data_IF_547128161540
#
_entry.id   IF_547128161540
#
_cell.length_a   1.000
_cell.length_b   1.000
_cell.length_c   1.000
_cell.angle_alpha   90.00
_cell.angle_beta   90.00
_cell.angle_gamma   90.00
#
_symmetry.space_group_name_H-M   'P 1'
#
loop_
_entity.id
_entity.type
_entity.pdbx_description
1 polymer ?
#
# COMPACT_ATOMS: atom_id res chain seq x y z
N UNK A 1 3.94 -14.14 -8.34
CA UNK A 1 3.34 -12.84 -8.74
C UNK A 1 5.07 -11.88 -9.28
N UNK A 2 4.77 -11.06 -10.18
CA UNK A 2 6.11 -10.49 -10.47
C UNK A 2 6.40 -9.16 -8.77
N UNK A 3 7.45 -8.75 -8.61
CA UNK A 3 8.17 -8.04 -7.75
C UNK A 3 7.09 -6.84 -8.25
N UNK A 4 6.45 -5.96 -7.32
CA UNK A 4 5.85 -4.72 -7.53
C UNK A 4 4.76 -4.03 -6.28
N UNK A 5 4.60 -3.04 -6.42
CA UNK A 5 3.33 -2.75 -5.64
C UNK A 5 2.35 -3.17 -5.70
N UNK A 6 1.29 -3.19 -4.92
CA UNK A 6 -0.14 -3.71 -4.62
C UNK A 6 -1.09 -3.33 -4.00
N UNK A 7 -1.98 -2.52 -4.23
CA UNK A 7 -3.24 -1.95 -3.92
C UNK A 7 -3.78 -2.48 -3.07
N UNK A 8 -4.01 -2.24 -1.71
CA UNK A 8 -4.60 -2.55 -0.48
C UNK A 8 -6.09 -1.82 0.29
N UNK A 9 -6.92 -2.19 -0.02
CA UNK A 9 -8.06 -1.50 1.24
C UNK A 9 -7.41 -1.86 2.43
N UNK A 10 -7.54 -0.52 3.27
CA UNK A 10 -6.97 -0.97 5.14
C UNK A 10 -8.87 0.16 5.50
N UNK A 11 -8.88 -1.26 5.93
CA UNK A 11 -10.81 -1.27 6.90
C UNK A 11 -10.09 -1.94 8.37
N UNK A 12 -10.30 -1.00 9.22
CA UNK A 12 -10.00 -1.02 10.83
C UNK A 12 -8.74 -1.95 10.69
N UNK A 13 -7.74 -1.51 10.26
CA UNK A 13 -6.57 -2.55 10.27
C UNK A 13 -6.43 -3.85 9.81
N UNK A 14 -7.55 -4.24 8.97
CA UNK A 14 -7.23 -4.88 7.82
C UNK A 14 -7.23 -4.78 7.01
N UNK A 15 -6.62 -5.46 5.87
CA UNK A 15 -6.02 -5.35 4.18
C UNK A 15 -6.72 -6.04 3.41
N UNK A 16 -7.14 -5.18 2.75
CA UNK A 16 -8.33 -6.20 1.68
C UNK A 16 -7.30 -6.26 0.37
N UNK A 17 -7.59 -6.98 -0.62
CA UNK A 17 -6.64 -6.72 -1.79
C UNK A 17 -8.05 -6.28 -2.85
N UNK A 18 -7.14 -5.36 -3.74
CA UNK A 18 -7.88 -4.45 -4.29
C UNK A 18 -7.36 -5.37 -5.95
N UNK A 19 -8.97 -5.79 -6.38
CA UNK A 19 -8.71 -6.25 -7.48
C UNK A 19 -8.33 -5.68 -8.87
N UNK A 20 -7.46 -5.13 -9.27
CA UNK A 20 -7.35 -4.05 -11.02
C UNK A 20 -7.61 -4.62 -12.15
N UNK A 21 -7.62 -4.12 -13.01
CA UNK A 21 -7.69 -4.85 -14.34
C UNK A 21 -6.07 -4.60 -14.75
N UNK A 22 -5.59 -5.22 -16.03
CA UNK A 22 -4.45 -4.94 -16.83
C UNK A 22 -3.85 -3.04 -16.37
N UNK A 23 -4.90 -2.79 -17.47
CA UNK A 23 -4.54 -1.13 -17.20
C UNK A 23 -4.50 -0.31 -16.12
N UNK A 24 -4.95 -0.66 -15.17
CA UNK A 24 -5.08 -0.36 -13.61
C UNK A 24 -3.78 -0.42 -13.06
N UNK A 25 -3.59 -1.87 -13.17
CA UNK A 25 -2.25 -2.28 -12.56
C UNK A 25 -1.22 -1.37 -12.76
N UNK A 26 -1.06 -1.14 -14.36
CA UNK A 26 0.21 -0.44 -15.08
C UNK A 26 0.15 0.89 -14.47
N UNK A 27 -0.42 1.23 -14.65
CA UNK A 27 -0.79 2.64 -13.72
C UNK A 27 -0.47 2.70 -12.65
N UNK A 28 -0.70 1.90 -11.44
CA UNK A 28 -0.55 2.08 -10.40
C UNK A 28 1.47 1.68 -10.30
N UNK A 29 1.82 0.73 -11.30
CA UNK A 29 3.63 0.07 -11.35
C UNK A 29 4.01 1.97 -11.85
N UNK A 30 3.46 2.19 -13.02
CA UNK A 30 3.83 3.67 -12.88
C UNK A 30 4.03 4.23 -12.60
N UNK A 31 3.13 4.91 -11.56
CA UNK A 31 3.05 6.36 -10.62
C UNK A 31 3.79 5.82 -9.65
N UNK A 32 4.07 4.30 -8.96
CA UNK A 32 4.46 4.22 -8.30
C UNK A 32 6.65 4.49 -8.46
N UNK A 33 6.43 4.70 -9.59
CA UNK A 33 7.99 4.68 -9.89
C UNK A 33 8.45 6.00 -10.28
N UNK A 34 7.75 7.33 -10.90
CA UNK A 34 7.79 8.14 -10.84
C UNK A 34 7.03 9.12 -9.68
N UNK A 35 6.73 8.61 -8.61
CA UNK A 35 6.04 9.74 -7.41
C UNK A 35 7.24 8.89 -6.19
N UNK A 36 8.06 9.10 -6.26
CA UNK A 36 9.18 8.37 -5.17
C UNK A 36 9.08 8.71 -3.62
N UNK A 37 7.90 8.68 -2.91
CA UNK A 37 7.54 8.33 -1.68
C UNK A 37 7.12 7.71 -0.92
N UNK A 38 7.33 6.30 -1.77
CA UNK A 38 7.46 4.75 -1.09
C UNK A 38 8.25 4.04 -0.89
N UNK A 39 8.37 4.57 0.48
CA UNK A 39 10.02 3.54 0.91
C UNK A 39 9.27 2.11 0.95
N UNK A 40 10.18 1.27 -0.01
CA UNK A 40 9.83 -0.21 0.38
C UNK A 40 10.99 -1.01 1.44
N UNK A 41 10.35 -1.60 2.24
CA UNK A 41 11.15 -2.11 3.19
C UNK A 41 11.11 -3.75 2.89
N UNK A 42 12.44 -3.98 2.40
CA UNK A 42 12.58 -5.38 1.98
C UNK A 42 12.63 -6.62 3.20
N UNK A 43 13.48 -6.22 4.17
CA UNK A 43 13.44 -6.76 5.29
C UNK A 43 12.64 -7.30 6.54
N UNK A 44 11.52 -6.44 6.40
CA UNK A 44 10.26 -6.79 7.15
C UNK A 44 8.98 -7.68 7.08
N UNK A 45 8.76 -8.43 7.37
CA UNK A 45 7.14 -9.24 7.08
C UNK A 45 6.33 -8.00 6.94
N UNK A 46 5.39 -8.68 6.28
CA UNK A 46 3.96 -7.84 5.80
C UNK A 46 3.02 -8.07 7.27
N UNK A 47 3.08 -6.82 8.00
CA UNK A 47 2.45 -7.34 9.48
C UNK A 47 0.87 -6.16 9.41
N UNK A 48 0.26 -6.56 10.54
CA UNK A 48 -1.10 -5.78 11.13
C UNK A 48 -0.53 -3.97 10.20
N UNK A 49 -1.51 -3.88 9.53
CA UNK A 49 -1.65 -2.27 8.64
C UNK A 49 -1.77 -1.37 10.35
N UNK A 50 -1.57 -0.02 10.71
CA UNK A 50 -1.67 0.74 11.59
C UNK A 50 -2.20 2.17 10.64
N UNK A 51 -3.24 2.90 11.14
CA UNK A 51 -3.47 3.64 10.28
C UNK A 51 -2.83 4.80 11.51
N UNK A 52 -1.57 6.09 10.72
CA UNK A 52 -1.06 7.10 11.00
C UNK A 52 -1.75 8.25 11.54
N UNK A 53 -2.68 8.51 11.25
CA UNK A 53 -3.47 9.18 11.10
C UNK A 53 -4.14 9.08 12.17
N UNK A 54 -4.86 8.16 13.11
CA UNK A 54 -5.67 8.02 14.05
C UNK A 54 -5.05 8.22 15.16
N UNK A 55 -3.53 8.31 15.39
CA UNK A 55 -3.14 8.02 16.62
C UNK A 55 -2.98 9.35 17.57
N UNK A 56 -3.34 10.31 17.03
CA UNK A 56 -3.73 11.92 17.54
C UNK A 56 -4.72 11.88 18.08
N UNK A 57 -4.89 11.34 19.63
CA UNK A 57 -6.00 11.95 20.33
C UNK A 57 -5.41 12.87 20.83
N UNK A 58 -5.90 14.42 20.60
CA UNK A 58 -6.11 15.45 20.68
C UNK A 58 -6.17 15.86 22.33
N UNK A 59 -5.51 14.87 22.94
CA UNK A 59 -5.51 15.29 24.49
C UNK A 59 -4.59 16.80 24.48
#
# INVERSE_FOLDING_TARGET
MKDGVVLMYCMDGVLYPVALTNEQNEMLQMSSMLFQPLKVAFDKPQGQAINLMGGRKND
#
